data_IF_721792532912
#
_entry.id   IF_721792532912
#
_cell.length_a   1.000
_cell.length_b   1.000
_cell.length_c   1.000
_cell.angle_alpha   90.00
_cell.angle_beta   90.00
_cell.angle_gamma   90.00
#
_symmetry.space_group_name_H-M   'P 1'
#
loop_
_entity.id
_entity.type
_entity.pdbx_description
1 polymer ?
#
# COMPACT_ATOMS: atom_id res chain seq x y z
N UNK A 1 20.18 -19.76 -1.85
CA UNK A 1 19.31 -18.50 -1.42
C UNK A 1 18.03 -18.16 -2.46
N UNK A 2 17.79 -19.03 -3.32
CA UNK A 2 16.33 -18.84 -4.08
C UNK A 2 15.46 -18.69 -3.36
N UNK A 3 15.48 -19.73 -2.50
CA UNK A 3 14.17 -20.04 -1.30
C UNK A 3 13.67 -18.96 -0.45
N UNK A 4 14.49 -18.09 0.12
CA UNK A 4 13.66 -17.37 0.94
C UNK A 4 12.99 -15.78 0.07
N UNK A 5 13.90 -15.36 -0.73
CA UNK A 5 13.20 -14.03 -1.85
C UNK A 5 11.89 -14.87 -2.66
N UNK A 6 11.87 -16.19 -2.92
CA UNK A 6 10.38 -16.92 -2.98
C UNK A 6 9.41 -16.97 -2.52
N UNK A 7 9.42 -17.32 -0.91
CA UNK A 7 8.98 -17.31 0.15
C UNK A 7 7.94 -15.81 0.47
N UNK A 8 8.98 -14.49 0.39
CA UNK A 8 8.47 -13.68 0.73
C UNK A 8 7.89 -12.64 -0.67
N UNK A 9 8.22 -13.52 -1.85
CA UNK A 9 7.61 -12.88 -2.69
C UNK A 9 6.40 -13.33 -3.17
N UNK A 10 6.20 -14.60 -3.17
CA UNK A 10 5.07 -15.41 -3.77
C UNK A 10 3.86 -15.70 -2.30
N UNK A 11 4.58 -15.60 -1.42
CA UNK A 11 3.20 -15.42 -0.33
C UNK A 11 3.24 -14.42 0.27
N UNK A 12 4.07 -13.59 0.23
CA UNK A 12 3.42 -11.93 0.54
C UNK A 12 3.17 -11.50 -0.24
N UNK A 13 3.15 -11.82 -1.32
CA UNK A 13 2.11 -11.14 -2.66
C UNK A 13 1.02 -10.39 -2.67
N UNK A 14 0.55 -11.33 -1.40
CA UNK A 14 -1.16 -10.96 -1.01
C UNK A 14 -0.94 -9.36 0.24
N UNK A 15 0.12 -9.39 0.96
CA UNK A 15 0.50 -8.00 1.78
C UNK A 15 0.61 -7.07 1.19
N UNK A 16 1.45 -6.90 0.04
CA UNK A 16 1.43 -5.47 -0.69
C UNK A 16 0.14 -5.02 -1.58
N UNK A 17 -0.65 -5.99 -2.09
CA UNK A 17 -1.88 -5.63 -2.45
C UNK A 17 -3.08 -5.61 -1.57
N UNK A 18 -2.82 -5.79 -0.45
CA UNK A 18 -3.95 -5.65 1.33
C UNK A 18 -3.61 -4.04 1.83
N UNK A 19 -2.34 -4.02 1.90
CA UNK A 19 -1.76 -2.76 2.42
C UNK A 19 -1.86 -1.87 1.24
N UNK A 20 -1.85 -2.10 -0.35
CA UNK A 20 -2.33 -0.65 -0.90
C UNK A 20 -3.94 -0.58 -1.34
N UNK A 21 -4.52 -1.71 -1.24
CA UNK A 21 -6.22 -1.49 -0.66
C UNK A 21 -6.39 -1.08 0.84
N UNK A 22 -5.81 -1.38 1.57
CA UNK A 22 -6.48 -0.75 3.13
C UNK A 22 -5.67 0.89 3.35
N UNK A 23 -4.67 0.95 2.34
CA UNK A 23 -4.30 2.40 2.37
C UNK A 23 -5.30 2.88 0.97
N UNK A 24 -5.79 2.69 -0.37
CA UNK A 24 -6.79 3.22 -0.80
C UNK A 24 -8.02 3.32 -0.13
N UNK A 25 -8.56 2.61 1.02
CA UNK A 25 -10.09 2.41 1.88
C UNK A 25 -9.23 3.94 2.86
N UNK A 26 -8.47 3.97 3.30
CA UNK A 26 -8.08 4.84 4.63
C UNK A 26 -7.97 5.91 3.83
N UNK A 27 -7.41 6.36 3.09
CA UNK A 27 -7.54 7.47 2.03
C UNK A 27 -8.57 8.48 1.67
N UNK A 28 -9.62 7.06 1.28
CA UNK A 28 -11.01 7.52 0.85
C UNK A 28 -11.63 8.28 2.54
N UNK A 29 -11.60 7.46 3.43
CA UNK A 29 -12.10 8.15 4.47
C UNK A 29 -11.67 9.57 5.32
N UNK A 30 -10.61 9.52 5.05
CA UNK A 30 -9.86 10.29 5.15
C UNK A 30 -10.11 11.52 4.78
N UNK A 31 -10.37 11.45 3.41
CA UNK A 31 -10.74 12.76 2.16
C UNK A 31 -12.37 12.74 2.71
N UNK A 32 -13.46 12.20 2.79
CA UNK A 32 -14.24 12.34 3.23
C UNK A 32 -14.52 13.16 4.43
N UNK A 33 -13.99 13.15 5.15
CA UNK A 33 -13.78 13.89 6.93
C UNK A 33 -12.84 15.37 6.10
N UNK A 34 -13.05 15.80 5.41
CA UNK A 34 -12.04 16.73 5.01
C UNK A 34 -13.44 17.97 4.62
N UNK A 35 -14.45 17.23 4.40
CA UNK A 35 -15.61 18.02 4.00
C UNK A 35 -15.85 18.82 4.98
N UNK A 36 -16.79 20.06 4.64
CA UNK A 36 -16.99 21.08 5.97
C UNK A 36 -17.77 20.50 6.93
N UNK A 37 -18.92 19.32 6.84
CA UNK A 37 -20.01 18.89 7.64
C UNK A 37 -19.00 18.36 9.24
N UNK A 38 -17.44 17.67 8.67
CA UNK A 38 -16.66 17.27 9.46
C UNK A 38 -15.79 17.70 9.76
N UNK A 39 -15.75 18.96 10.15
CA UNK A 39 -15.00 19.99 10.37
C UNK A 39 -14.08 19.44 12.01
N UNK A 40 -14.71 19.24 12.67
CA UNK A 40 -14.27 18.31 13.86
C UNK A 40 -13.28 17.54 13.94
N UNK A 41 -13.58 16.33 13.12
CA UNK A 41 -13.03 15.32 12.71
C UNK A 41 -11.37 15.83 11.68
N UNK A 42 -11.54 16.80 11.15
CA UNK A 42 -10.55 17.34 10.10
C UNK A 42 -8.59 16.99 10.66
N UNK A 43 -8.42 16.90 11.83
CA UNK A 43 -7.36 16.23 11.99
C UNK A 43 -6.92 14.52 12.04
N UNK A 44 -8.00 13.91 12.81
CA UNK A 44 -8.28 12.95 12.27
C UNK A 44 -8.56 12.44 10.82
N UNK A 45 -8.93 13.03 9.90
CA UNK A 45 -9.23 13.26 8.38
C UNK A 45 -7.51 13.13 7.78
N UNK A 46 -6.90 14.58 8.43
CA UNK A 46 -5.76 14.45 7.94
C UNK A 46 -4.86 13.27 8.21
N UNK A 47 -5.00 12.58 9.62
CA UNK A 47 -3.85 11.50 9.57
C UNK A 47 -4.38 10.15 8.79
N UNK A 48 -5.61 9.92 8.84
CA UNK A 48 -6.25 8.71 8.04
C UNK A 48 -5.23 9.20 6.53
N UNK A 49 -5.42 10.09 6.13
CA UNK A 49 -5.38 10.62 4.34
C UNK A 49 -3.41 10.06 4.34
N UNK A 50 -2.68 10.72 5.40
CA UNK A 50 -1.19 10.41 5.73
C UNK A 50 -0.86 9.03 5.47
N UNK A 51 -1.59 8.16 6.41
CA UNK A 51 -1.50 7.18 6.91
C UNK A 51 -1.86 6.35 5.99
N UNK A 52 -2.91 6.19 5.39
CA UNK A 52 -3.24 6.02 3.90
C UNK A 52 -2.11 5.94 2.79
N UNK A 53 -2.19 7.30 2.25
CA UNK A 53 -0.82 7.39 1.74
C UNK A 53 0.13 6.84 1.59
N UNK A 54 0.63 6.91 2.93
CA UNK A 54 1.80 5.57 2.99
C UNK A 54 1.73 4.47 2.63
N UNK A 55 0.37 3.56 3.19
CA UNK A 55 0.35 2.48 3.03
C UNK A 55 0.32 1.95 1.67
N UNK A 56 -0.30 3.15 0.65
CA UNK A 56 -0.33 2.72 -0.56
C UNK A 56 0.37 2.79 -1.32
N UNK A 57 1.68 4.04 -0.96
CA UNK A 57 2.98 4.04 -1.35
C UNK A 57 3.82 2.67 -0.93
N UNK A 58 3.85 2.41 -0.02
CA UNK A 58 4.53 1.04 0.70
C UNK A 58 4.11 -0.37 -0.43
N UNK A 59 2.81 -0.28 -0.63
CA UNK A 59 2.43 -1.38 -1.42
C UNK A 59 2.28 -1.37 -2.93
N UNK A 60 2.44 0.07 -3.49
CA UNK A 60 3.47 0.35 -4.38
C UNK A 60 4.69 -0.37 -5.22
N UNK A 61 5.26 -0.03 -4.12
CA UNK A 61 6.96 0.05 -4.23
C UNK A 61 6.93 -1.66 -4.22
N UNK A 62 6.59 -2.31 -3.28
CA UNK A 62 6.22 -3.95 -2.74
C UNK A 62 6.49 -4.26 -4.31
N UNK A 63 5.03 -4.83 -4.82
CA UNK A 63 4.53 -4.72 -5.83
C UNK A 63 5.37 -4.24 -7.14
N UNK A 64 6.27 -3.05 -7.29
CA UNK A 64 7.19 -2.69 -8.28
C UNK A 64 8.39 -3.57 -8.22
N UNK A 65 9.21 -3.60 -7.12
CA UNK A 65 9.72 -4.80 -6.75
C UNK A 65 10.18 -5.93 -6.95
N UNK A 66 8.91 -6.56 -6.58
CA UNK A 66 8.78 -7.97 -7.03
C UNK A 66 8.54 -7.91 -8.76
N UNK A 67 7.79 -6.91 -9.31
CA UNK A 67 7.92 -7.21 -10.54
C UNK A 67 9.01 -7.12 -11.21
N UNK A 68 10.24 -5.95 -11.05
CA UNK A 68 11.32 -5.49 -11.53
C UNK A 68 12.23 -6.78 -11.24
N UNK A 69 11.81 -8.25 -10.23
CA UNK A 69 12.95 -9.27 -9.74
C UNK A 69 12.27 -10.22 -10.39
N UNK A 70 10.97 -10.56 -10.89
CA UNK A 70 10.55 -11.69 -11.50
C UNK A 70 10.96 -11.49 -13.55
N UNK A 71 11.21 -10.47 -14.10
CA UNK A 71 11.40 -9.64 -15.11
C UNK A 71 12.98 -10.15 -15.13
N UNK A 72 13.94 -9.69 -14.04
CA UNK A 72 15.65 -10.47 -14.37
C UNK A 72 15.82 -11.86 -14.13
N UNK A 73 14.74 -12.88 -13.16
CA UNK A 73 14.64 -14.15 -13.46
C UNK A 73 14.51 -14.77 -14.53
N UNK A 74 13.00 -14.14 -15.37
CA UNK A 74 12.76 -15.02 -16.45
C UNK A 74 13.81 -14.88 -17.55
N UNK A 75 14.67 -13.71 -17.86
CA UNK A 75 15.61 -13.68 -18.59
C UNK A 75 16.71 -14.68 -18.77
N UNK A 76 16.87 -16.33 -17.71
CA UNK A 76 18.08 -16.67 -17.57
C UNK A 76 17.73 -17.94 -18.02
#
# INVERSE_FOLDING_TARGET
MGSLVRIIVKDYGWIHRGLGLAGNFAFVVGSVLFLPRFEPWKVTGVWLFIGGSALMFVGALGQFLVNRYERKHDRR
#
